data_IF_498642306493
#
_entry.id   IF_498642306493
#
_cell.length_a   1.000
_cell.length_b   1.000
_cell.length_c   1.000
_cell.angle_alpha   90.00
_cell.angle_beta   90.00
_cell.angle_gamma   90.00
#
_symmetry.space_group_name_H-M   'P 1'
#
loop_
_entity.id
_entity.type
_entity.pdbx_description
1 polymer ?
#
# COMPACT_ATOMS: atom_id res chain seq x y z
N UNK A 1 9.86 9.56 -17.49
CA UNK A 1 8.80 9.10 -17.62
C UNK A 1 7.79 10.10 -16.73
N UNK A 2 6.74 10.13 -17.31
CA UNK A 2 5.77 11.19 -17.08
C UNK A 2 4.56 10.29 -16.50
N UNK A 3 4.83 10.12 -15.24
CA UNK A 3 3.14 9.35 -14.56
C UNK A 3 2.31 9.87 -15.15
N UNK A 4 1.04 10.17 -15.81
CA UNK A 4 0.17 11.18 -15.89
C UNK A 4 -0.84 10.31 -14.93
N UNK A 5 -1.01 11.03 -13.50
CA UNK A 5 -2.04 10.24 -12.86
C UNK A 5 -3.77 11.26 -13.37
N UNK A 6 -4.32 9.96 -13.34
CA UNK A 6 -5.86 10.10 -14.05
C UNK A 6 -6.46 11.36 -12.92
N UNK A 7 -6.59 12.25 -13.39
CA UNK A 7 -7.85 13.62 -12.80
C UNK A 7 -8.87 13.42 -11.94
N UNK A 8 -9.16 12.68 -11.21
CA UNK A 8 -10.41 12.01 -10.51
C UNK A 8 -10.82 13.24 -9.83
N UNK A 9 -11.80 13.76 -10.91
CA UNK A 9 -12.72 14.85 -10.48
C UNK A 9 -13.73 14.22 -9.37
N UNK A 10 -13.90 14.16 -8.48
CA UNK A 10 -14.77 13.49 -7.38
C UNK A 10 -15.28 14.73 -6.68
N UNK A 11 -16.53 15.23 -7.67
CA UNK A 11 -17.62 15.86 -7.46
C UNK A 11 -18.63 15.13 -5.81
N UNK A 12 -18.23 15.04 -4.74
CA UNK A 12 -19.64 14.27 -4.18
C UNK A 12 -18.46 14.38 -2.88
N UNK A 13 -19.91 14.60 -1.69
CA UNK A 13 -19.14 15.14 -0.29
C UNK A 13 -18.26 14.20 0.64
N UNK A 14 -17.79 15.14 0.94
CA UNK A 14 -16.34 13.83 1.96
C UNK A 14 -16.50 12.87 1.76
N UNK A 15 -16.98 11.85 2.20
CA UNK A 15 -17.16 10.42 2.48
C UNK A 15 -17.16 10.05 0.47
N UNK A 16 -17.41 10.45 -0.41
CA UNK A 16 -17.19 10.08 -1.47
C UNK A 16 -15.81 10.39 -1.87
N UNK A 17 -15.27 11.60 -1.70
CA UNK A 17 -13.64 11.89 -2.10
C UNK A 17 -12.66 11.19 -1.66
N UNK A 18 -13.05 10.37 -0.01
CA UNK A 18 -12.45 9.96 0.47
C UNK A 18 -12.60 7.84 0.07
N UNK A 19 -13.35 7.61 -0.30
CA UNK A 19 -13.79 6.45 -0.97
C UNK A 19 -13.55 6.36 -2.19
N UNK A 20 -12.96 7.50 -3.05
CA UNK A 20 -12.38 7.59 -4.43
C UNK A 20 -11.11 7.55 -4.07
N UNK A 21 -10.52 7.80 -3.21
CA UNK A 21 -9.03 7.92 -2.64
C UNK A 21 -8.84 6.87 -2.60
N UNK A 22 -9.15 5.93 -1.88
CA UNK A 22 -8.73 4.68 -1.46
C UNK A 22 -9.03 3.68 -2.88
N UNK A 23 -9.98 3.64 -3.76
CA UNK A 23 -9.74 3.10 -5.06
C UNK A 23 -8.90 3.97 -5.87
N UNK A 24 -8.19 4.92 -6.04
CA UNK A 24 -7.44 5.50 -6.59
C UNK A 24 -5.65 5.18 -6.32
N UNK A 25 -5.41 4.59 -4.64
CA UNK A 25 -4.31 4.23 -4.41
C UNK A 25 -4.20 2.78 -4.69
N UNK A 26 -5.00 2.00 -4.50
CA UNK A 26 -5.35 0.53 -5.10
C UNK A 26 -5.08 0.37 -6.41
N UNK A 27 -5.50 0.90 -7.57
CA UNK A 27 -5.45 0.94 -9.01
C UNK A 27 -4.33 1.62 -9.21
N UNK A 28 -3.32 2.21 -8.46
CA UNK A 28 -2.03 2.62 -8.60
C UNK A 28 -1.02 1.17 -7.64
N UNK A 29 -1.42 0.45 -7.26
CA UNK A 29 -0.80 -0.02 -6.30
C UNK A 29 -1.25 -1.68 -7.52
N UNK A 30 -1.99 -1.71 -8.31
CA UNK A 30 -2.50 -2.94 -8.63
C UNK A 30 -1.49 -2.79 -10.31
N UNK A 31 -1.46 -1.47 -10.55
CA UNK A 31 -0.39 -1.19 -11.61
C UNK A 31 0.36 -1.68 -11.50
N UNK A 32 1.52 -2.28 -10.38
CA UNK A 32 2.68 -2.32 -9.53
C UNK A 32 2.46 -3.92 -10.26
N UNK A 33 3.12 -4.33 -10.66
CA UNK A 33 3.24 -6.15 -10.71
C UNK A 33 4.36 -6.89 -9.78
N UNK A 34 4.87 -6.01 -8.99
CA UNK A 34 5.87 -6.01 -8.07
C UNK A 34 5.60 -5.54 -6.47
N UNK A 35 4.56 -5.36 -6.26
CA UNK A 35 3.80 -5.21 -4.81
C UNK A 35 2.75 -6.36 -4.62
N UNK A 36 2.81 -7.15 -3.82
CA UNK A 36 1.56 -8.04 -3.74
C UNK A 36 0.30 -7.53 -3.02
N UNK A 37 -0.68 -6.78 -3.89
CA UNK A 37 -1.47 -5.94 -2.87
C UNK A 37 -2.53 -7.01 -2.34
N UNK A 38 -2.50 -8.27 -2.80
CA UNK A 38 -3.77 -9.21 -1.95
C UNK A 38 -3.61 -9.32 -0.41
N UNK A 39 -2.15 -9.05 -0.50
CA UNK A 39 -2.36 -8.61 1.23
C UNK A 39 -1.84 -7.26 2.10
N UNK A 40 -3.18 -6.71 1.37
CA UNK A 40 -2.78 -5.31 1.93
C UNK A 40 -4.23 -5.37 2.63
N UNK A 41 -4.68 -4.35 3.32
CA UNK A 41 -6.24 -4.48 3.85
C UNK A 41 -6.12 -2.44 3.54
N UNK A 42 -7.53 -2.30 3.43
CA UNK A 42 -7.33 -0.57 2.87
C UNK A 42 -9.09 -0.21 4.72
N UNK A 43 -8.76 0.81 5.26
CA UNK A 43 -9.79 1.37 5.81
C UNK A 43 -9.71 2.75 5.62
N UNK A 44 -10.68 3.40 5.89
CA UNK A 44 -11.11 4.09 6.30
C UNK A 44 -11.29 5.22 7.56
N UNK A 45 -10.84 5.71 8.08
CA UNK A 45 -10.61 6.57 9.46
C UNK A 45 -10.84 8.03 9.83
N UNK A 46 -12.21 8.17 10.09
CA UNK A 46 -12.43 9.85 9.49
C UNK A 46 -11.71 10.30 8.28
N UNK A 47 -11.24 11.40 8.26
CA UNK A 47 -10.31 11.74 6.76
C UNK A 47 -9.18 11.27 6.55
N UNK A 48 -8.49 10.06 7.23
CA UNK A 48 -7.20 9.27 6.93
C UNK A 48 -7.64 7.90 6.12
N UNK A 49 -6.74 7.57 5.28
CA UNK A 49 -6.65 6.01 5.00
C UNK A 49 -5.57 5.06 5.39
N UNK A 50 -6.02 4.08 5.91
CA UNK A 50 -5.20 3.30 6.82
C UNK A 50 -4.69 2.03 6.12
N UNK A 51 -3.85 1.94 5.53
CA UNK A 51 -3.08 0.72 4.33
C UNK A 51 -2.14 -0.38 5.82
N UNK A 52 -2.79 -1.70 6.09
CA UNK A 52 -2.42 -2.85 6.65
C UNK A 52 -2.00 -3.79 5.89
N UNK A 53 -1.09 -4.52 6.39
CA UNK A 53 -0.86 -5.63 5.36
C UNK A 53 0.36 -6.49 5.76
N UNK A 54 0.67 -7.38 4.86
CA UNK A 54 2.15 -8.10 4.86
C UNK A 54 2.55 -7.87 3.73
N UNK A 55 4.03 -7.59 3.59
CA UNK A 55 4.96 -7.09 1.90
C UNK A 55 6.10 -8.44 2.23
N UNK A 56 6.38 -9.55 1.28
CA UNK A 56 7.46 -10.42 1.15
C UNK A 56 8.67 -9.30 0.50
N UNK A 57 8.58 -8.03 0.24
CA UNK A 57 9.53 -6.89 -0.26
C UNK A 57 9.89 -6.35 0.27
N UNK A 58 11.32 -6.22 0.44
CA UNK A 58 11.61 -5.54 1.08
C UNK A 58 12.01 -3.96 0.55
N UNK A 59 11.25 -2.94 1.73
CA UNK A 59 11.14 -1.28 0.98
C UNK A 59 9.65 -1.47 0.11
N UNK A 60 8.88 -2.36 0.01
CA UNK A 60 7.55 -2.14 -0.03
C UNK A 60 6.45 -1.46 0.45
N UNK A 61 6.97 -1.34 2.12
CA UNK A 61 6.30 -0.37 2.80
C UNK A 61 6.50 0.76 2.75
N UNK A 62 7.81 1.15 2.14
CA UNK A 62 7.94 2.58 1.78
C UNK A 62 7.43 3.72 0.73
N UNK A 63 7.51 2.24 -0.37
CA UNK A 63 7.39 2.42 -1.64
C UNK A 63 5.35 2.81 -1.70
N UNK A 64 4.51 1.72 -0.65
CA UNK A 64 3.40 2.07 -0.80
C UNK A 64 2.97 2.90 0.17
N UNK A 65 4.02 3.25 0.89
CA UNK A 65 4.14 4.78 2.02
C UNK A 65 3.85 6.10 0.96
N UNK A 66 4.90 5.85 0.21
CA UNK A 66 5.16 7.10 -0.95
C UNK A 66 4.01 7.51 -1.78
N UNK A 67 3.58 6.45 -2.76
CA UNK A 67 2.86 6.17 -3.49
C UNK A 67 1.35 6.46 -2.80
N UNK A 68 1.12 6.71 -1.69
CA UNK A 68 -0.41 6.70 -0.81
C UNK A 68 -0.19 8.10 -0.64
N UNK A 69 0.96 8.45 0.01
CA UNK A 69 0.95 10.08 0.55
C UNK A 69 1.04 11.04 -1.03
N UNK A 70 1.36 10.61 -2.67
CA UNK A 70 1.66 11.19 -3.23
C UNK A 70 0.15 11.50 -3.86
N UNK A 71 -1.23 9.99 -3.49
CA UNK A 71 -2.31 10.50 -4.27
C UNK A 71 -3.31 10.97 -2.92
N UNK A 72 -2.90 10.96 -1.62
CA UNK A 72 -3.57 11.16 -0.82
C UNK A 72 -3.64 12.59 -0.01
N UNK A 73 -2.16 13.29 -0.21
CA UNK A 73 -1.30 13.65 0.80
C UNK A 73 -0.58 13.19 1.99
N UNK A 74 0.29 13.68 2.40
CA UNK A 74 0.91 12.89 3.83
C UNK A 74 0.34 13.00 5.11
N UNK A 75 -0.67 13.93 5.61
CA UNK A 75 -1.39 13.93 6.50
C UNK A 75 -2.37 13.40 6.56
N UNK A 76 -2.75 12.33 5.32
CA UNK A 76 -3.66 11.61 5.73
C UNK A 76 -3.31 10.12 5.74
N UNK A 77 -2.65 9.80 5.14
CA UNK A 77 -1.90 8.05 5.07
C UNK A 77 -1.57 7.67 6.60
N UNK A 78 -1.97 6.62 6.61
CA UNK A 78 -1.23 5.80 8.15
C UNK A 78 -0.78 4.56 6.91
N UNK A 79 0.48 4.01 7.01
CA UNK A 79 0.95 3.28 6.79
C UNK A 79 1.69 1.72 7.82
N UNK A 80 0.73 0.08 7.72
CA UNK A 80 1.06 -0.47 9.00
C UNK A 80 1.53 -1.49 8.16
N UNK A 81 2.17 -1.72 6.96
CA UNK A 81 2.64 -2.86 6.62
C UNK A 81 4.09 -3.39 6.95
N UNK A 82 3.82 -4.99 7.89
CA UNK A 82 4.81 -5.89 8.33
C UNK A 82 5.76 -6.35 7.08
N UNK A 83 6.97 -6.61 7.37
CA UNK A 83 8.17 -7.64 6.41
C UNK A 83 8.07 -8.17 6.95
N UNK A 84 8.17 -9.76 6.72
CA UNK A 84 8.13 -10.84 7.08
C UNK A 84 10.15 -10.75 7.44
N UNK A 85 11.02 -11.21 8.21
CA UNK A 85 11.92 -11.64 7.88
C UNK A 85 12.69 -12.97 7.12
N UNK A 86 13.24 -12.63 5.45
CA UNK A 86 13.43 -13.48 4.96
C UNK A 86 14.63 -14.87 5.51
N UNK A 87 13.32 -15.11 6.75
CA UNK A 87 13.88 -16.53 7.95
C UNK A 87 12.89 -17.39 7.50
N UNK A 88 12.52 -17.95 6.43
CA UNK A 88 11.99 -19.71 6.47
C UNK A 88 12.14 -20.82 5.38
N UNK A 89 13.09 -20.13 4.53
CA UNK A 89 13.88 -21.49 3.68
C UNK A 89 14.63 -21.87 3.64
N UNK A 90 15.76 -21.39 4.67
CA UNK A 90 17.36 -21.65 5.19
C UNK A 90 17.39 -22.62 6.77
N UNK A 91 16.51 -23.27 7.07
CA UNK A 91 16.38 -24.03 8.37
C UNK A 91 16.11 -25.68 7.82
N UNK A 92 16.49 -26.40 6.68
CA UNK A 92 16.91 -27.94 6.36
C UNK A 92 18.05 -27.80 6.00
N UNK A 93 19.07 -27.51 6.83
CA UNK A 93 20.34 -28.16 6.84
C UNK A 93 20.46 -29.46 7.54
N UNK A 94 21.46 -30.16 7.06
CA UNK A 94 21.56 -31.51 7.90
C UNK A 94 21.57 -31.42 8.95
N UNK A 95 21.59 -32.13 9.90
CA UNK A 95 21.99 -31.90 11.31
C UNK A 95 23.87 -32.18 11.64
N UNK A 96 24.40 -31.79 11.78
CA UNK A 96 25.47 -32.04 12.36
C UNK A 96 26.60 -33.22 12.50
N UNK A 97 27.54 -33.73 12.52
CA UNK A 97 27.88 -35.33 12.81
C UNK A 97 27.58 -35.65 14.12
#
# INVERSE_FOLDING_TARGET
MILILPEFHCRGGDGAAISGLVASIKCALEAEPSVETRSLNFRVLGNSVVIEGVLDRPGGAEYVRQLAEAIAGASRVIVRISCPPERAARQNGPPPP
#
